data_IF_023924381148
#
_entry.id   IF_023924381148
#
_cell.length_a   1.000
_cell.length_b   1.000
_cell.length_c   1.000
_cell.angle_alpha   90.00
_cell.angle_beta   90.00
_cell.angle_gamma   90.00
#
_symmetry.space_group_name_H-M   'P 1'
#
loop_
_entity.id
_entity.type
_entity.pdbx_description
1 polymer ?
#
# COMPACT_ATOMS: atom_id res chain seq x y z
N UNK A 1 -21.90 11.42 17.54
CA UNK A 1 -21.75 11.98 18.93
C UNK A 1 -20.27 11.29 18.62
N UNK A 2 -19.30 11.36 18.23
CA UNK A 2 -17.82 11.23 18.37
C UNK A 2 -17.23 12.02 19.64
N UNK A 3 -16.66 11.11 20.83
CA UNK A 3 -15.54 11.26 21.93
C UNK A 3 -14.38 11.93 21.40
N UNK A 4 -14.04 12.71 22.09
CA UNK A 4 -12.90 13.55 21.93
C UNK A 4 -11.60 13.08 21.70
N UNK A 5 -11.10 13.05 21.16
CA UNK A 5 -9.22 12.55 20.82
C UNK A 5 -8.87 12.94 22.53
N UNK A 6 -8.03 12.06 22.99
CA UNK A 6 -7.74 11.88 24.27
C UNK A 6 -6.53 13.44 24.61
N UNK A 7 -6.95 14.09 25.72
CA UNK A 7 -6.32 15.08 26.37
C UNK A 7 -5.20 15.46 26.64
N UNK A 8 -3.80 14.26 25.93
CA UNK A 8 -2.88 14.72 27.21
C UNK A 8 -1.28 15.35 26.16
N UNK A 9 -1.86 15.80 25.16
CA UNK A 9 -1.22 16.66 24.54
C UNK A 9 -1.40 17.99 23.96
N UNK A 10 -0.78 19.16 24.92
CA UNK A 10 -1.36 20.47 25.14
C UNK A 10 -0.16 21.27 23.23
N UNK A 11 -0.96 21.27 22.67
CA UNK A 11 0.28 21.90 21.63
C UNK A 11 0.53 23.12 21.96
N UNK A 12 0.72 24.08 23.22
CA UNK A 12 1.46 24.65 23.51
C UNK A 12 2.76 24.73 24.07
N UNK A 13 2.74 23.54 25.11
CA UNK A 13 4.08 22.73 25.32
C UNK A 13 5.04 22.15 24.31
N UNK A 14 4.56 21.94 23.27
CA UNK A 14 6.11 21.46 22.59
C UNK A 14 6.87 22.48 22.08
N UNK A 15 7.87 21.33 21.50
CA UNK A 15 8.86 22.48 21.05
C UNK A 15 8.82 21.97 19.60
N UNK A 16 9.31 23.38 18.77
CA UNK A 16 9.05 23.63 17.59
C UNK A 16 9.61 22.34 16.63
N UNK A 17 9.34 21.39 15.81
CA UNK A 17 10.05 20.34 14.86
C UNK A 17 9.70 20.76 13.28
N UNK A 18 11.23 20.70 12.72
CA UNK A 18 11.07 20.97 11.49
C UNK A 18 10.63 19.27 10.81
N UNK A 19 10.02 19.72 9.55
CA UNK A 19 9.40 18.73 8.42
C UNK A 19 9.67 18.98 7.72
N UNK A 20 9.65 18.16 6.58
CA UNK A 20 9.54 18.25 5.21
C UNK A 20 7.71 17.45 4.64
N UNK A 21 7.42 18.88 4.25
CA UNK A 21 5.79 19.27 3.48
C UNK A 21 6.24 18.20 2.31
N UNK A 22 5.97 16.98 1.55
CA UNK A 22 6.14 16.91 0.36
C UNK A 22 4.30 16.71 -0.20
N UNK A 23 4.02 18.02 -0.75
CA UNK A 23 1.88 18.02 -1.06
C UNK A 23 2.47 18.13 -2.70
N UNK A 24 1.46 16.84 -2.81
CA UNK A 24 0.86 16.91 -4.56
C UNK A 24 -0.74 17.37 -4.34
N UNK A 25 -0.43 18.88 -5.06
CA UNK A 25 -2.37 19.31 -5.54
C UNK A 25 -2.94 18.71 -6.47
N UNK A 26 -2.62 17.43 -6.98
CA UNK A 26 -3.19 16.36 -8.17
C UNK A 26 -3.78 15.79 -7.11
N UNK A 27 -3.71 15.01 -6.04
CA UNK A 27 -4.30 14.48 -5.24
C UNK A 27 -5.89 14.42 -4.79
N UNK A 28 -6.51 13.11 -5.25
CA UNK A 28 -7.81 13.48 -5.15
C UNK A 28 -9.06 14.13 -5.41
N UNK A 29 -8.62 15.09 -6.45
CA UNK A 29 -9.09 16.09 -7.55
C UNK A 29 -10.67 16.08 -7.84
N UNK A 30 -11.17 14.20 -7.85
CA UNK A 30 -12.38 13.81 -7.93
C UNK A 30 -13.41 13.82 -7.35
N UNK A 31 -12.64 13.86 -5.69
CA UNK A 31 -13.19 13.89 -4.55
C UNK A 31 -13.87 14.48 -3.53
N UNK A 32 -14.23 15.74 -4.52
CA UNK A 32 -15.12 17.42 -3.72
C UNK A 32 -13.95 18.22 -3.67
N UNK A 33 -13.92 18.95 -2.22
CA UNK A 33 -13.22 19.51 -2.65
C UNK A 33 -11.50 19.46 -2.15
N UNK A 34 -10.53 19.75 -2.59
CA UNK A 34 -9.37 19.00 -2.49
C UNK A 34 -8.62 19.79 -1.08
N UNK A 35 -7.73 19.03 -0.46
CA UNK A 35 -7.03 19.48 0.63
C UNK A 35 -6.18 20.74 0.71
N UNK A 36 -6.53 21.96 0.73
CA UNK A 36 -5.65 23.17 0.47
C UNK A 36 -4.49 23.43 1.16
N UNK A 37 -3.37 23.59 0.12
CA UNK A 37 -2.08 23.47 0.93
C UNK A 37 -1.90 24.04 2.61
N UNK A 38 -3.01 25.99 2.36
CA UNK A 38 -2.35 26.81 3.77
C UNK A 38 -3.31 26.00 4.92
N UNK A 39 -4.48 25.60 4.41
CA UNK A 39 -5.01 25.01 5.30
C UNK A 39 -4.20 23.34 6.38
N UNK A 40 -2.98 22.79 5.44
CA UNK A 40 -2.07 21.53 5.96
C UNK A 40 -1.05 22.24 6.71
N UNK A 41 -0.45 23.75 6.09
CA UNK A 41 0.73 24.30 7.47
C UNK A 41 -0.13 25.19 8.23
N UNK A 42 -1.43 25.95 8.42
CA UNK A 42 -1.90 26.06 9.22
C UNK A 42 -2.21 24.96 10.26
N UNK A 43 -2.90 23.81 10.20
CA UNK A 43 -2.81 22.66 11.08
C UNK A 43 -1.16 22.37 11.57
N UNK A 44 -0.59 22.15 10.70
CA UNK A 44 0.78 21.81 11.23
C UNK A 44 1.29 23.12 12.14
N UNK A 45 1.45 24.13 11.92
CA UNK A 45 1.60 25.22 12.89
C UNK A 45 0.92 25.14 14.20
N UNK A 46 -0.20 24.97 14.49
CA UNK A 46 -0.71 24.22 15.97
C UNK A 46 -0.52 23.42 16.29
N UNK A 47 0.63 22.52 15.71
CA UNK A 47 0.92 21.11 16.36
C UNK A 47 2.61 21.45 16.53
N UNK A 48 2.96 22.71 16.34
CA UNK A 48 4.26 23.34 16.31
C UNK A 48 5.67 22.48 15.34
N UNK A 49 4.81 22.09 14.32
CA UNK A 49 5.91 22.09 12.76
C UNK A 49 5.68 22.81 12.48
N UNK A 50 7.11 22.96 11.89
CA UNK A 50 7.32 23.95 11.08
C UNK A 50 8.09 23.31 9.79
N UNK A 51 7.27 23.06 8.49
CA UNK A 51 7.31 22.39 7.56
C UNK A 51 7.86 23.66 6.35
N UNK A 52 9.02 22.65 5.44
CA UNK A 52 9.32 23.17 4.34
C UNK A 52 8.91 22.27 3.39
N UNK A 53 7.87 23.47 2.93
CA UNK A 53 7.30 22.57 1.74
C UNK A 53 8.36 22.31 0.38
N UNK A 54 7.37 21.17 -0.11
CA UNK A 54 7.95 20.88 -1.69
C UNK A 54 6.63 20.53 -2.54
N UNK A 55 6.38 21.24 -3.85
CA UNK A 55 5.50 20.76 -4.44
C UNK A 55 5.62 19.69 -5.66
N UNK A 56 4.67 18.78 -5.44
CA UNK A 56 4.86 17.50 -6.37
C UNK A 56 4.41 18.06 -7.91
N UNK A 57 5.30 18.32 -9.07
CA UNK A 57 4.94 18.58 -10.21
C UNK A 57 5.04 17.65 -10.71
N UNK A 58 4.64 17.74 -12.69
CA UNK A 58 5.42 16.94 -13.30
C UNK A 58 6.65 17.30 -13.57
N UNK A 59 7.62 16.12 -13.71
CA UNK A 59 8.72 16.81 -13.99
C UNK A 59 9.93 16.97 -12.66
N UNK A 60 9.60 16.84 -11.80
CA UNK A 60 10.11 17.55 -10.02
C UNK A 60 10.88 16.61 -9.88
N UNK A 61 11.61 16.97 -9.27
CA UNK A 61 13.13 16.39 -8.54
C UNK A 61 12.68 15.57 -7.49
N UNK A 62 11.90 15.03 -7.47
CA UNK A 62 11.55 14.23 -5.81
C UNK A 62 12.50 13.76 -5.09
N UNK A 63 13.11 13.07 -5.36
CA UNK A 63 14.49 12.01 -5.27
C UNK A 63 14.90 13.25 -4.42
N UNK A 64 15.75 13.97 -5.44
CA UNK A 64 16.40 15.21 -4.92
C UNK A 64 16.37 15.63 -3.59
N UNK A 65 14.33 16.33 -3.62
CA UNK A 65 14.28 16.95 -2.09
C UNK A 65 14.17 16.35 -1.10
N UNK A 66 14.15 14.68 -1.42
CA UNK A 66 14.06 14.10 0.07
C UNK A 66 15.68 13.68 0.31
N UNK A 67 16.80 13.51 -0.58
CA UNK A 67 17.98 13.04 -0.17
C UNK A 67 18.16 14.72 0.26
N UNK A 68 17.97 15.46 -0.04
CA UNK A 68 18.49 16.89 0.54
C UNK A 68 18.01 17.83 2.06
N UNK A 69 16.64 16.72 1.97
CA UNK A 69 16.30 17.19 3.33
C UNK A 69 17.04 16.14 4.27
N UNK A 70 17.01 15.30 4.01
CA UNK A 70 18.08 13.69 5.02
C UNK A 70 19.22 14.36 5.41
N UNK A 71 19.78 15.12 4.31
CA UNK A 71 21.36 15.49 4.32
C UNK A 71 21.45 16.80 5.54
N UNK A 72 20.31 17.96 5.32
CA UNK A 72 19.40 18.64 6.49
C UNK A 72 19.44 18.09 7.82
N UNK A 73 19.42 17.12 7.83
CA UNK A 73 19.00 16.35 9.35
C UNK A 73 17.30 16.98 9.46
N UNK A 74 16.46 16.60 8.63
CA UNK A 74 14.99 16.40 8.67
C UNK A 74 14.59 14.83 8.82
N UNK A 75 14.01 14.81 10.05
CA UNK A 75 13.25 13.05 10.48
C UNK A 75 12.24 13.35 10.28
N UNK A 76 11.50 13.98 9.71
CA UNK A 76 10.10 14.09 9.64
C UNK A 76 9.77 14.28 8.11
N UNK A 77 9.01 13.74 7.78
CA UNK A 77 8.65 13.24 6.11
C UNK A 77 6.98 13.81 5.96
N UNK A 78 6.61 14.91 6.27
CA UNK A 78 4.62 14.50 5.85
C UNK A 78 4.22 14.95 4.66
N UNK A 79 3.74 13.61 4.17
CA UNK A 79 3.12 13.36 2.90
C UNK A 79 1.52 13.97 2.84
N UNK A 80 1.17 14.82 2.32
CA UNK A 80 0.06 15.12 1.86
C UNK A 80 -0.29 14.87 0.39
N UNK A 81 -0.56 13.70 -0.01
CA UNK A 81 -0.57 13.15 -1.37
C UNK A 81 -1.57 11.45 -1.57
N UNK A 82 -1.85 10.63 -2.67
CA UNK A 82 -2.66 9.44 -3.23
C UNK A 82 -1.37 8.58 -2.27
N UNK A 83 -1.76 6.93 -2.61
CA UNK A 83 -1.19 6.16 -2.29
C UNK A 83 0.40 5.85 -3.30
N UNK A 84 0.38 6.43 -4.17
CA UNK A 84 1.29 6.33 -4.89
C UNK A 84 2.62 7.76 -4.38
N UNK A 85 2.03 8.42 -4.11
CA UNK A 85 3.34 9.79 -3.71
C UNK A 85 3.41 9.27 -2.53
N UNK A 86 2.89 8.08 -1.61
CA UNK A 86 3.48 7.79 -0.39
C UNK A 86 3.83 7.06 -0.35
N UNK A 87 4.02 5.89 -1.55
CA UNK A 87 4.83 4.29 -1.83
C UNK A 87 6.22 5.33 -2.28
N UNK A 88 6.31 6.12 -2.89
CA UNK A 88 7.06 6.59 -3.73
C UNK A 88 8.34 7.53 -2.95
N UNK A 89 7.90 8.06 -1.80
CA UNK A 89 8.72 8.63 -0.87
C UNK A 89 8.95 7.81 0.35
N UNK A 90 7.80 6.43 0.71
CA UNK A 90 8.28 5.54 1.70
C UNK A 90 9.74 4.57 0.69
N UNK A 91 9.45 4.38 -0.52
CA UNK A 91 10.85 3.59 -0.67
C UNK A 91 12.32 4.33 -0.95
N UNK A 92 12.17 5.87 -0.75
CA UNK A 92 13.49 6.41 -0.30
C UNK A 92 13.66 6.82 0.94
N UNK A 93 12.90 6.63 1.98
CA UNK A 93 13.43 6.73 3.42
C UNK A 93 13.63 5.12 4.34
N UNK A 94 13.56 4.31 3.09
CA UNK A 94 13.86 2.73 3.74
C UNK A 94 15.36 2.49 4.23
N UNK A 95 15.27 1.98 5.28
CA UNK A 95 16.89 2.05 6.26
C UNK A 95 17.32 3.37 6.23
N UNK A 96 16.36 4.64 6.68
CA UNK A 96 16.80 5.87 6.96
C UNK A 96 16.35 5.90 8.35
N UNK A 97 17.04 6.96 9.20
CA UNK A 97 16.37 7.42 10.72
C UNK A 97 15.33 8.30 10.73
N UNK A 98 14.77 8.56 9.14
CA UNK A 98 13.09 9.59 9.11
C UNK A 98 12.33 8.87 9.88
N UNK A 99 10.92 9.67 9.49
CA UNK A 99 9.86 8.72 10.07
C UNK A 99 9.01 9.21 9.00
N UNK A 100 7.98 8.61 8.31
CA UNK A 100 6.90 9.00 7.38
C UNK A 100 5.88 9.31 7.90
N UNK A 101 5.07 10.09 7.68
CA UNK A 101 3.86 11.40 8.38
C UNK A 101 2.91 11.25 7.15
N UNK A 102 1.51 10.94 7.47
CA UNK A 102 0.62 10.68 6.03
C UNK A 102 -0.68 11.64 6.10
N UNK A 103 -1.11 12.17 5.68
CA UNK A 103 -1.92 13.28 5.43
C UNK A 103 -2.76 12.52 4.23
N UNK A 104 -3.87 11.86 4.38
CA UNK A 104 -4.24 11.41 2.95
C UNK A 104 -4.89 12.07 2.48
N UNK A 105 -5.01 12.42 1.42
CA UNK A 105 -5.93 13.20 0.22
C UNK A 105 -6.11 12.77 -1.18
N UNK A 106 -5.72 11.68 -1.16
CA UNK A 106 -6.09 10.57 -2.72
C UNK A 106 -7.50 9.98 -2.68
N UNK A 107 -7.56 9.31 -3.71
CA UNK A 107 -8.82 8.73 -4.00
C UNK A 107 -9.19 7.39 -2.89
N UNK A 108 -8.12 6.74 -3.07
CA UNK A 108 -8.43 5.36 -2.24
C UNK A 108 -7.92 5.77 -1.11
N UNK A 109 -6.56 5.51 -0.61
CA UNK A 109 -6.02 5.93 0.76
C UNK A 109 -5.64 4.66 1.51
N UNK A 110 -5.34 3.42 0.38
CA UNK A 110 -5.04 2.16 1.39
C UNK A 110 -4.33 2.45 2.53
N UNK A 111 -2.93 2.66 1.79
CA UNK A 111 -1.91 2.56 3.23
C UNK A 111 -2.19 3.43 4.10
N UNK A 112 -3.27 4.79 4.07
CA UNK A 112 -3.48 5.07 5.32
C UNK A 112 -4.33 4.41 6.07
N UNK A 113 -5.44 3.92 5.34
CA UNK A 113 -6.33 3.03 6.18
C UNK A 113 -5.63 1.70 6.72
N UNK A 114 -4.88 1.29 5.89
CA UNK A 114 -3.71 -0.09 6.69
C UNK A 114 -2.75 0.03 8.21
N UNK A 115 -3.00 1.47 8.40
CA UNK A 115 -1.73 2.23 8.82
C UNK A 115 -2.49 2.54 9.83
N UNK A 116 -4.07 3.04 10.18
CA UNK A 116 -4.80 3.64 11.04
C UNK A 116 -4.86 5.06 10.98
N UNK A 117 -4.31 5.63 9.91
CA UNK A 117 -4.37 6.75 9.80
C UNK A 117 -5.59 7.57 9.45
N UNK A 118 -6.38 8.55 10.12
CA UNK A 118 -7.37 9.12 9.92
C UNK A 118 -7.45 9.91 8.56
N UNK A 119 -9.10 9.67 8.09
CA UNK A 119 -8.76 10.44 7.11
C UNK A 119 -9.17 12.16 6.86
N UNK A 120 -9.60 12.53 8.54
CA UNK A 120 -10.12 13.83 8.73
C UNK A 120 -8.39 14.75 9.07
N UNK A 121 -8.28 15.67 8.11
CA UNK A 121 -6.89 16.51 8.48
C UNK A 121 -6.73 16.52 10.06
N UNK A 122 -7.57 17.30 10.37
CA UNK A 122 -6.57 17.78 11.75
C UNK A 122 -6.46 16.51 12.94
N UNK A 123 -7.22 15.36 12.62
CA UNK A 123 -6.62 14.36 13.29
C UNK A 123 -5.32 13.92 12.67
N UNK A 124 -5.15 13.72 11.23
CA UNK A 124 -3.83 13.26 10.91
C UNK A 124 -2.84 14.05 11.29
N UNK A 125 -3.14 15.53 10.97
CA UNK A 125 -1.57 16.06 11.68
C UNK A 125 -1.45 16.15 12.98
N UNK A 126 -2.70 16.00 13.80
CA UNK A 126 -2.44 15.91 15.33
C UNK A 126 -1.22 14.41 15.60
N UNK A 127 -1.90 13.62 14.64
CA UNK A 127 -0.97 12.25 14.86
C UNK A 127 0.33 11.84 14.74
N UNK A 128 1.13 12.59 13.28
CA UNK A 128 2.56 13.14 13.98
C UNK A 128 3.23 13.91 14.91
N UNK A 129 2.12 14.12 15.98
CA UNK A 129 3.02 14.51 17.41
C UNK A 129 2.39 13.82 18.28
N UNK A 130 1.39 12.52 18.58
CA UNK A 130 0.28 12.10 19.47
C UNK A 130 0.78 10.97 18.78
N UNK A 131 0.61 10.21 17.57
CA UNK A 131 0.67 8.88 16.99
C UNK A 131 2.20 8.18 17.94
N UNK A 132 1.86 7.62 17.63
CA UNK A 132 2.95 6.33 17.89
C UNK A 132 4.09 5.71 16.55
N UNK A 133 5.26 5.82 17.01
CA UNK A 133 6.07 5.78 15.84
C UNK A 133 6.37 4.03 15.54
N UNK A 134 6.06 3.87 14.86
CA UNK A 134 5.84 2.26 14.19
C UNK A 134 7.06 2.39 13.35
N UNK A 135 7.75 0.46 13.03
CA UNK A 135 8.27 0.15 12.23
C UNK A 135 7.44 -0.91 11.12
N UNK A 136 7.80 -0.55 9.96
CA UNK A 136 6.18 -0.94 8.87
C UNK A 136 7.81 -2.00 8.13
N UNK A 137 7.10 -2.89 7.64
CA UNK A 137 7.81 -3.94 6.32
C UNK A 137 7.74 -3.24 5.00
N UNK A 138 8.75 -3.60 4.46
CA UNK A 138 8.72 -2.85 2.79
C UNK A 138 8.34 -4.36 2.27
N UNK A 139 8.09 -4.86 0.50
CA UNK A 139 8.02 -5.64 -0.19
C UNK A 139 9.05 -4.83 -1.03
N UNK A 140 10.23 -6.14 -1.96
CA UNK A 140 11.37 -5.61 -2.46
C UNK A 140 11.09 -6.55 -3.81
N UNK A 141 10.75 -6.13 -4.89
CA UNK A 141 10.07 -7.35 -5.89
C UNK A 141 11.65 -7.01 -6.97
N UNK A 142 12.10 -7.57 -7.42
CA UNK A 142 13.36 -7.90 -8.21
C UNK A 142 12.62 -8.71 -9.96
N UNK A 143 12.83 -7.76 -10.89
CA UNK A 143 12.72 -8.06 -12.11
C UNK A 143 14.06 -8.10 -12.98
N UNK A 144 14.77 -9.13 -13.36
CA UNK A 144 16.04 -8.93 -14.09
C UNK A 144 17.03 -8.03 -13.25
N UNK A 145 17.11 -7.09 -14.09
CA UNK A 145 17.97 -5.83 -13.50
C UNK A 145 17.27 -5.17 -12.62
N UNK A 146 16.08 -4.64 -12.53
CA UNK A 146 14.96 -3.50 -12.25
C UNK A 146 14.66 -4.38 -10.49
N UNK A 147 15.43 -3.32 -9.53
CA UNK A 147 14.88 -3.81 -8.14
C UNK A 147 13.84 -2.34 -7.87
N UNK A 148 12.45 -2.21 -7.17
CA UNK A 148 11.65 -2.13 -6.65
C UNK A 148 10.97 -2.13 -5.70
N UNK A 149 11.39 -1.22 -4.01
CA UNK A 149 10.81 -1.62 -2.95
C UNK A 149 9.01 -0.94 -3.93
N UNK A 150 8.33 -1.70 -2.82
CA UNK A 150 6.81 -1.67 -2.73
C UNK A 150 6.22 -1.50 -1.30
N UNK A 151 5.41 -0.37 -1.08
CA UNK A 151 4.70 -0.50 0.26
C UNK A 151 3.67 -1.06 0.68
N UNK A 152 2.09 -1.15 -0.50
CA UNK A 152 1.14 -1.95 -0.72
C UNK A 152 1.26 -3.06 -1.59
N UNK A 153 1.57 -2.86 -2.61
CA UNK A 153 1.14 -4.54 -3.71
C UNK A 153 2.28 -4.42 -4.71
N UNK A 154 2.42 -5.73 -5.16
CA UNK A 154 3.11 -6.22 -5.90
C UNK A 154 2.10 -7.00 -6.91
N UNK A 155 1.80 -6.86 -8.27
CA UNK A 155 0.95 -7.63 -8.87
C UNK A 155 2.00 -8.08 -10.55
N UNK A 156 1.21 -9.45 -10.27
CA UNK A 156 1.48 -9.91 -11.78
C UNK A 156 0.31 -10.48 -12.56
N UNK A 157 0.42 -10.82 -14.01
CA UNK A 157 -0.62 -11.06 -15.40
C UNK A 157 -1.96 -9.43 -15.15
N UNK A 158 -3.33 -10.06 -14.70
CA UNK A 158 -4.01 -9.22 -14.98
C UNK A 158 -4.05 -8.25 -14.08
N UNK A 159 -4.01 -9.11 -12.42
CA UNK A 159 -3.75 -7.37 -12.02
C UNK A 159 -2.80 -6.51 -12.09
N UNK A 160 -2.15 -6.52 -12.33
CA UNK A 160 -1.03 -5.35 -12.93
C UNK A 160 -2.18 -4.15 -14.35
N UNK A 161 -2.80 -4.75 -14.58
CA UNK A 161 -4.07 -4.20 -15.65
C UNK A 161 -4.96 -3.25 -15.10
N UNK A 162 -5.61 -4.04 -14.13
CA UNK A 162 -7.09 -3.98 -13.21
C UNK A 162 -6.77 -2.80 -12.35
N UNK A 163 -5.99 -2.43 -11.29
CA UNK A 163 -5.11 -1.46 -10.30
C UNK A 163 -5.56 -0.52 -11.47
N UNK A 164 -5.04 -0.10 -11.62
CA UNK A 164 -4.37 1.54 -12.84
C UNK A 164 -6.43 1.94 -13.45
N UNK A 165 -6.71 0.53 -14.43
CA UNK A 165 -7.88 0.98 -14.95
C UNK A 165 -9.12 0.92 -14.15
N UNK A 166 -9.12 0.44 -12.79
CA UNK A 166 -10.29 0.54 -12.06
C UNK A 166 -9.81 2.20 -11.57
N UNK A 167 -8.58 2.89 -11.21
CA UNK A 167 -8.43 4.29 -10.94
C UNK A 167 -8.91 5.15 -12.13
N UNK A 168 -8.34 4.72 -13.25
CA UNK A 168 -8.97 5.42 -14.45
C UNK A 168 -10.85 5.40 -15.10
N UNK A 169 -11.24 4.03 -14.48
CA UNK A 169 -12.93 3.78 -14.46
C UNK A 169 -13.71 5.45 -13.35
N UNK A 170 -12.91 5.67 -12.08
CA UNK A 170 -13.28 6.45 -11.04
C UNK A 170 -12.90 7.69 -11.40
N UNK A 171 -12.36 7.77 -12.09
CA UNK A 171 -11.91 9.87 -13.06
C UNK A 171 -12.74 9.34 -14.41
N UNK A 172 -13.10 8.85 -14.77
CA UNK A 172 -14.37 8.66 -15.94
C UNK A 172 -13.19 8.95 -17.61
N UNK A 173 -12.21 8.36 -17.43
CA UNK A 173 -10.75 8.47 -18.47
C UNK A 173 -11.01 7.37 -19.63
N UNK A 174 -12.61 7.00 -20.42
CA UNK A 174 -13.23 6.68 -21.66
C UNK A 174 -11.92 5.61 -22.07
N UNK A 175 -10.89 6.31 -22.81
CA UNK A 175 -9.86 5.67 -23.72
C UNK A 175 -9.21 4.88 -22.95
N UNK A 176 -8.88 4.94 -21.82
CA UNK A 176 -8.17 3.52 -20.86
C UNK A 176 -9.00 2.67 -20.51
N UNK A 177 -10.27 2.98 -20.81
CA UNK A 177 -11.08 1.89 -20.34
C UNK A 177 -10.75 0.84 -21.38
N UNK A 178 -11.10 1.54 -22.84
CA UNK A 178 -10.70 0.82 -24.24
C UNK A 178 -9.59 -0.55 -24.04
N UNK A 179 -8.63 0.52 -24.08
CA UNK A 179 -7.19 -0.43 -23.83
C UNK A 179 -7.58 -1.32 -22.82
N UNK A 180 -8.11 -1.27 -21.51
CA UNK A 180 -8.14 -2.09 -20.34
C UNK A 180 -9.11 -3.42 -21.14
N UNK A 181 -9.98 -3.02 -21.75
CA UNK A 181 -10.94 -4.19 -22.08
C UNK A 181 -10.02 -5.14 -23.55
N UNK A 182 -9.91 -4.30 -24.18
CA UNK A 182 -8.78 -4.90 -25.07
C UNK A 182 -7.79 -5.79 -24.29
N UNK A 183 -6.72 -5.25 -23.43
CA UNK A 183 -6.38 -6.36 -22.44
C UNK A 183 -6.79 -7.81 -21.99
N UNK A 184 -7.94 -7.07 -21.44
CA UNK A 184 -8.70 -7.93 -20.80
C UNK A 184 -9.18 -8.99 -21.71
N UNK A 185 -9.87 -9.35 -22.55
CA UNK A 185 -10.28 -9.82 -24.10
C UNK A 185 -9.03 -10.91 -24.55
N UNK A 186 -8.16 -10.10 -24.53
CA UNK A 186 -6.37 -10.93 -25.12
C UNK A 186 -5.85 -11.35 -24.64
N UNK A 187 -5.66 -11.46 -23.24
CA UNK A 187 -4.60 -11.90 -22.67
C UNK A 187 -4.91 -13.38 -22.19
N UNK A 188 -4.31 -14.79 -22.47
CA UNK A 188 -4.60 -15.76 -22.42
C UNK A 188 -4.05 -16.13 -20.77
N UNK A 189 -5.17 -17.39 -20.11
CA UNK A 189 -4.44 -17.90 -19.35
C UNK A 189 -2.66 -18.15 -19.05
N UNK A 190 -1.54 -18.11 -18.13
CA UNK A 190 -0.63 -18.75 -18.25
C UNK A 190 -0.39 -19.76 -17.36
N UNK A 191 0.63 -20.12 -17.31
CA UNK A 191 1.11 -21.09 -16.70
C UNK A 191 1.86 -20.49 -15.43
N UNK A 192 1.85 -20.64 -14.20
CA UNK A 192 2.10 -19.94 -12.86
C UNK A 192 2.82 -21.14 -12.40
N UNK A 193 3.89 -20.70 -12.22
CA UNK A 193 4.93 -21.33 -11.06
C UNK A 193 5.18 -20.54 -9.53
N UNK A 194 4.99 -20.79 -9.06
CA UNK A 194 5.47 -20.37 -7.26
C UNK A 194 6.28 -21.08 -6.85
N UNK A 195 7.70 -20.10 -6.00
CA UNK A 195 8.56 -21.55 -5.89
C UNK A 195 7.83 -20.41 -3.78
N UNK A 196 7.74 -20.59 -3.24
CA UNK A 196 7.47 -20.13 -1.50
C UNK A 196 8.77 -20.22 -0.54
N UNK A 197 8.99 -19.64 -0.15
CA UNK A 197 9.99 -19.66 1.22
C UNK A 197 11.21 -20.34 0.65
N UNK A 198 11.45 -20.62 -0.64
CA UNK A 198 12.36 -21.60 -1.42
C UNK A 198 12.21 -22.95 -0.73
N UNK A 199 10.96 -23.48 -0.31
CA UNK A 199 10.60 -24.94 0.05
C UNK A 199 9.49 -25.12 -0.32
N UNK A 200 8.56 -24.41 -0.72
CA UNK A 200 6.96 -24.80 -1.58
C UNK A 200 6.90 -24.63 -2.79
N UNK A 201 6.83 -25.28 -3.94
CA UNK A 201 6.65 -25.49 -5.35
C UNK A 201 5.11 -24.86 -5.29
N UNK A 202 4.37 -24.77 -6.05
CA UNK A 202 2.74 -24.67 -6.50
C UNK A 202 2.40 -24.46 -8.29
N UNK A 203 1.99 -24.89 -8.81
CA UNK A 203 1.92 -24.36 -9.99
C UNK A 203 0.41 -24.77 -10.36
N UNK A 204 -0.02 -23.66 -11.37
CA UNK A 204 -1.43 -23.48 -11.72
C UNK A 204 -1.41 -22.97 -12.60
N UNK A 205 -2.78 -22.66 -13.71
CA UNK A 205 -3.01 -22.29 -14.78
C UNK A 205 -4.11 -21.13 -13.98
N UNK A 206 -3.71 -19.66 -14.63
CA UNK A 206 -4.25 -18.61 -14.14
C UNK A 206 -4.01 -17.48 -14.86
N UNK A 207 -4.83 -15.99 -14.41
CA UNK A 207 -4.33 -15.08 -14.98
C UNK A 207 -4.07 -13.76 -14.02
N UNK A 208 -3.76 -14.03 -12.47
CA UNK A 208 -3.05 -13.08 -11.72
C UNK A 208 -2.51 -13.72 -10.52
N UNK A 209 -0.97 -13.35 -10.18
CA UNK A 209 -0.76 -13.25 -8.75
C UNK A 209 -0.50 -11.88 -7.99
N UNK A 210 -1.26 -11.81 -6.92
CA UNK A 210 -1.35 -10.57 -5.74
C UNK A 210 0.07 -11.03 -4.92
N UNK A 211 0.50 -10.32 -4.89
CA UNK A 211 1.46 -10.03 -3.44
C UNK A 211 1.58 -8.69 -3.11
N UNK A 212 0.67 -8.92 -1.86
CA UNK A 212 0.53 -7.70 -0.39
C UNK A 212 1.22 -7.47 0.50
N UNK A 213 2.20 -6.25 1.04
CA UNK A 213 2.42 -6.08 2.26
C UNK A 213 1.78 -5.02 3.28
N UNK A 214 0.58 -4.73 2.81
CA UNK A 214 -0.61 -4.22 3.21
C UNK A 214 -1.49 -4.90 3.25
N UNK A 215 -2.55 -4.92 3.96
CA UNK A 215 -4.15 -5.33 4.40
C UNK A 215 -5.16 -4.77 3.39
N UNK A 216 -5.18 -3.80 2.94
CA UNK A 216 -5.71 -3.18 2.10
C UNK A 216 -5.15 -2.59 0.85
N UNK A 217 -5.85 -3.48 -0.42
CA UNK A 217 -5.53 -2.77 -1.75
C UNK A 217 -6.67 -2.47 -2.30
N UNK A 218 -6.41 -1.66 -3.70
CA UNK A 218 -7.33 -1.46 -5.02
C UNK A 218 -8.38 -0.43 -3.99
N UNK A 219 -9.54 -1.46 -4.21
CA UNK A 219 -10.85 -0.65 -3.47
C UNK A 219 -11.22 -0.84 -1.97
N UNK A 220 -10.53 -0.76 -1.44
CA UNK A 220 -10.45 -1.34 0.17
C UNK A 220 -10.62 -3.24 -0.10
N UNK A 221 -10.05 -3.57 -1.00
CA UNK A 221 -10.49 -4.96 -1.28
C UNK A 221 -9.17 -5.63 0.27
N UNK A 222 -9.84 -6.26 1.29
CA UNK A 222 -8.93 -6.85 2.19
C UNK A 222 -8.38 -8.15 1.58
N UNK A 223 -6.63 -7.98 1.54
CA UNK A 223 -6.12 -9.40 1.15
C UNK A 223 -5.54 -10.21 2.34
N UNK A 224 -4.95 -9.11 3.29
CA UNK A 224 -4.57 -9.78 4.46
C UNK A 224 -4.73 -9.33 5.61
N UNK A 225 -4.49 -9.90 7.22
CA UNK A 225 -5.03 -9.61 8.56
C UNK A 225 -4.70 -7.98 8.42
N UNK A 226 -5.37 -7.08 8.98
CA UNK A 226 -5.58 -5.84 9.36
C UNK A 226 -4.37 -5.23 10.41
N UNK A 227 -3.58 -6.17 11.05
CA UNK A 227 -2.41 -5.82 11.74
C UNK A 227 -0.94 -6.62 10.96
N UNK A 228 -0.97 -7.02 9.89
CA UNK A 228 -0.13 -7.26 9.09
C UNK A 228 0.69 -6.40 8.21
N UNK A 229 1.10 -5.24 8.60
CA UNK A 229 2.22 -4.65 7.86
C UNK A 229 3.27 -4.31 8.36
N UNK A 230 3.79 -5.45 9.68
CA UNK A 230 5.13 -5.12 10.90
C UNK A 230 4.97 -6.68 10.99
N UNK A 231 4.79 -7.75 10.83
CA UNK A 231 4.67 -9.52 10.74
C UNK A 231 5.65 -9.65 10.43
N UNK A 232 6.51 -9.38 9.15
CA UNK A 232 7.71 -9.87 8.62
C UNK A 232 7.22 -10.75 7.57
N UNK A 233 5.81 -10.89 6.86
CA UNK A 233 5.27 -11.63 5.66
C UNK A 233 4.87 -10.87 4.85
N UNK A 234 4.65 -11.75 3.47
CA UNK A 234 3.83 -10.85 2.84
C UNK A 234 2.54 -12.07 2.34
N UNK A 235 1.26 -11.28 2.15
CA UNK A 235 0.42 -12.52 1.54
C UNK A 235 0.50 -12.35 0.04
N UNK A 236 0.48 -14.05 -0.86
CA UNK A 236 0.59 -14.00 -1.88
C UNK A 236 -0.98 -14.52 -2.35
N UNK A 237 -2.06 -14.34 -2.98
CA UNK A 237 -2.91 -14.28 -3.64
C UNK A 237 -2.75 -14.82 -4.78
N UNK A 238 -3.07 -16.07 -5.36
CA UNK A 238 -3.00 -17.13 -6.45
C UNK A 238 -4.57 -17.05 -7.17
N UNK A 239 -4.87 -16.49 -8.15
CA UNK A 239 -6.11 -16.45 -8.42
C UNK A 239 -6.20 -17.57 -10.14
N UNK A 240 -6.50 -18.86 -9.27
CA UNK A 240 -6.06 -20.08 -10.70
C UNK A 240 -7.85 -20.56 -10.76
N UNK A 241 -7.45 -20.85 -12.07
CA UNK A 241 -9.02 -21.03 -12.60
C UNK A 241 -10.16 -20.72 -12.57
N UNK A 242 -9.95 -19.29 -12.34
CA UNK A 242 -11.39 -18.09 -12.80
C UNK A 242 -11.00 -17.80 -13.87
N UNK A 243 -12.37 -17.59 -13.96
CA UNK A 243 -12.35 -16.54 -15.67
C UNK A 243 -12.02 -14.83 -15.28
N UNK A 244 -11.88 -14.36 -16.80
CA UNK A 244 -11.60 -13.32 -16.72
C UNK A 244 -12.39 -12.09 -15.72
N UNK A 245 -13.73 -12.27 -16.13
CA UNK A 245 -15.04 -11.87 -15.34
C UNK A 245 -15.13 -12.44 -14.11
N UNK A 246 -15.02 -13.23 -13.56
CA UNK A 246 -15.00 -13.87 -12.02
C UNK A 246 -13.65 -13.39 -11.30
N UNK A 247 -12.22 -13.35 -12.34
CA UNK A 247 -11.65 -12.10 -11.62
C UNK A 247 -11.80 -10.41 -11.22
N UNK A 248 -12.32 -10.03 -12.38
CA UNK A 248 -12.87 -8.80 -12.14
C UNK A 248 -14.40 -8.88 -11.40
N UNK A 249 -15.36 -9.57 -11.07
CA UNK A 249 -15.99 -9.82 -10.00
C UNK A 249 -15.22 -9.45 -8.61
N UNK A 250 -14.39 -10.42 -8.52
CA UNK A 250 -13.55 -10.34 -7.04
C UNK A 250 -13.18 -8.97 -7.07
N UNK A 251 -12.29 -8.93 -7.82
CA UNK A 251 -11.90 -7.41 -7.70
C UNK A 251 -12.49 -5.92 -7.36
N UNK A 252 -13.67 -6.11 -8.18
CA UNK A 252 -14.65 -4.75 -8.27
C UNK A 252 -15.68 -4.94 -6.88
N UNK A 253 -15.89 -6.55 -6.56
CA UNK A 253 -17.06 -6.63 -4.94
C UNK A 253 -16.30 -6.50 -3.93
N UNK A 254 -14.90 -6.29 -3.70
CA UNK A 254 -14.32 -7.15 -2.51
C UNK A 254 -15.07 -8.23 -1.67
N UNK A 255 -13.73 -8.92 -1.87
CA UNK A 255 -14.19 -10.04 -1.06
C UNK A 255 -14.49 -9.28 0.38
N UNK A 256 -15.78 -9.29 0.84
CA UNK A 256 -15.67 -8.72 1.98
C UNK A 256 -15.96 -9.86 3.02
N UNK A 257 -15.73 -9.74 4.56
CA UNK A 257 -14.68 -10.98 5.07
C UNK A 257 -15.85 -12.01 5.77
N UNK A 258 -17.35 -11.91 5.02
CA UNK A 258 -18.29 -12.40 5.44
C UNK A 258 -18.76 -13.59 4.15
N UNK A 259 -17.43 -13.46 3.27
CA UNK A 259 -17.61 -14.05 1.26
C UNK A 259 -17.59 -15.44 1.99
N UNK A 260 -17.67 -16.97 1.68
CA UNK A 260 -17.40 -17.89 1.88
C UNK A 260 -15.79 -18.07 1.05
N UNK A 261 -15.07 -18.86 1.26
CA UNK A 261 -13.61 -18.91 0.66
C UNK A 261 -13.36 -19.40 -0.68
N UNK A 262 -13.45 -18.84 -1.39
CA UNK A 262 -13.10 -19.64 -3.03
C UNK A 262 -12.13 -20.23 -2.96
N UNK A 263 -12.05 -21.61 -3.29
CA UNK A 263 -10.75 -22.11 -3.46
C UNK A 263 -10.10 -22.30 -4.20
N UNK A 264 -10.52 -21.60 -5.44
CA UNK A 264 -9.41 -21.05 -6.27
C UNK A 264 -8.58 -20.37 -6.45
N UNK A 265 -8.88 -19.34 -5.16
CA UNK A 265 -8.17 -17.98 -4.87
C UNK A 265 -7.22 -18.58 -3.57
N UNK A 266 -5.73 -19.21 -3.83
CA UNK A 266 -5.32 -19.80 -2.71
C UNK A 266 -4.55 -18.74 -2.16
N UNK A 267 -4.11 -19.13 -1.33
CA UNK A 267 -3.30 -17.64 -0.17
C UNK A 267 -2.55 -18.25 0.77
N UNK A 268 -1.16 -17.91 0.59
CA UNK A 268 -0.13 -17.88 1.49
C UNK A 268 0.77 -16.75 1.96
N UNK A 269 1.32 -17.17 3.03
CA UNK A 269 1.98 -15.55 4.39
C UNK A 269 2.86 -16.32 4.09
N UNK A 270 4.09 -15.76 3.63
CA UNK A 270 5.65 -15.94 3.49
C UNK A 270 6.72 -15.03 3.19
N UNK A 271 7.58 -15.30 3.65
CA UNK A 271 8.96 -13.59 3.25
C UNK A 271 9.13 -13.68 2.04
N UNK A 272 9.49 -14.46 1.27
CA UNK A 272 9.72 -14.81 -0.03
C UNK A 272 8.49 -15.56 -1.19
N UNK A 273 8.62 -15.20 -2.31
CA UNK A 273 8.19 -15.79 -3.40
C UNK A 273 8.95 -15.08 -4.91
N UNK A 274 8.73 -16.49 -5.61
CA UNK A 274 9.81 -16.12 -6.54
C UNK A 274 8.89 -16.75 -7.76
N UNK A 275 8.03 -16.01 -8.54
CA UNK A 275 6.85 -15.72 -9.66
C UNK A 275 7.66 -16.18 -10.80
N UNK A 276 7.41 -17.08 -11.85
CA UNK A 276 7.76 -17.59 -13.38
C UNK A 276 5.98 -17.63 -13.92
N UNK A 277 5.72 -17.10 -15.03
CA UNK A 277 4.71 -17.52 -15.77
C UNK A 277 5.21 -17.33 -17.37
N UNK A 278 4.00 -18.53 -17.85
CA UNK A 278 4.36 -18.85 -19.24
C UNK A 278 2.89 -19.15 -19.61
N UNK A 279 3.13 -18.08 -20.74
CA UNK A 279 3.30 -16.66 -21.17
C UNK A 279 3.92 -15.73 -20.25
N UNK A 280 5.08 -15.00 -20.74
CA UNK A 280 5.15 -13.77 -19.84
C UNK A 280 4.18 -13.09 -19.73
N UNK A 281 4.10 -12.66 -18.31
CA UNK A 281 2.86 -12.16 -17.48
C UNK A 281 3.77 -10.52 -17.32
N UNK A 282 3.23 -9.41 -17.43
CA UNK A 282 3.55 -8.11 -16.76
C UNK A 282 3.77 -8.75 -15.24
N UNK A 283 4.79 -6.99 -14.78
CA UNK A 283 4.93 -6.96 -13.30
C UNK A 283 4.70 -5.67 -13.61
N UNK A 284 3.97 -5.20 -11.95
CA UNK A 284 4.15 -4.10 -11.53
C UNK A 284 4.25 -4.04 -9.79
N UNK A 285 4.76 -3.05 -9.52
CA UNK A 285 4.99 -2.83 -8.01
C UNK A 285 4.66 -1.11 -7.62
N UNK A 286 3.49 -0.75 -6.82
CA UNK A 286 2.96 0.39 -6.74
C UNK A 286 2.21 0.98 -7.37
N UNK A 287 1.70 0.31 -7.97
CA UNK A 287 1.27 0.87 -9.77
C UNK A 287 2.99 1.54 -10.91
N UNK A 288 3.72 0.88 -10.40
CA UNK A 288 4.65 1.25 -11.48
C UNK A 288 5.45 -0.18 -12.01
N UNK A 289 5.62 -0.07 -13.72
CA UNK A 289 5.89 -0.91 -14.37
C UNK A 289 7.39 -1.70 -13.51
N UNK A 290 7.16 -3.00 -13.68
CA UNK A 290 8.67 -3.64 -13.60
C UNK A 290 9.56 -4.27 -14.53
N UNK A 291 8.59 -5.07 -15.39
CA UNK A 291 9.02 -5.83 -16.02
C UNK A 291 7.98 -7.07 -16.84
N UNK A 292 8.83 -8.07 -17.35
CA UNK A 292 7.80 -9.64 -17.72
C UNK A 292 8.35 -10.82 -17.11
N UNK A 293 7.32 -11.56 -16.85
CA UNK A 293 7.95 -13.26 -16.81
C UNK A 293 7.89 -13.58 -15.20
N UNK A 294 9.47 -12.76 -14.86
CA UNK A 294 10.14 -13.17 -14.01
C UNK A 294 10.27 -12.94 -12.49
N UNK A 295 9.88 -12.69 -11.69
CA UNK A 295 10.14 -12.08 -10.02
C UNK A 295 10.02 -12.56 -9.00
N UNK A 296 11.10 -12.39 -8.33
CA UNK A 296 11.79 -12.51 -7.00
C UNK A 296 11.39 -11.26 -5.78
N UNK A 297 10.21 -11.16 -4.66
CA UNK A 297 9.57 -10.82 -4.07
C UNK A 297 10.44 -11.00 -2.90
N UNK A 298 10.65 -10.54 -1.61
CA UNK A 298 11.01 -10.50 -0.38
C UNK A 298 10.84 -9.47 0.43
N UNK A 299 10.47 -9.69 1.36
CA UNK A 299 9.67 -8.90 2.78
C UNK A 299 11.25 -8.18 3.37
N UNK A 300 11.45 -6.74 3.68
CA UNK A 300 12.22 -6.52 4.42
C UNK A 300 11.40 -5.83 5.79
N UNK A 301 12.32 -6.41 6.72
CA UNK A 301 10.99 -5.98 8.10
C UNK A 301 11.94 -5.16 8.55
N UNK A 302 10.36 -4.10 9.10
CA UNK A 302 10.79 -3.25 10.21
C UNK A 302 11.87 -2.28 9.38
N UNK A 303 12.10 -2.00 7.97
CA UNK A 303 12.31 -1.46 7.65
C UNK A 303 12.49 0.52 6.97
N UNK A 304 11.32 0.42 7.57
CA UNK A 304 10.60 2.13 7.25
C UNK A 304 9.55 2.12 8.79
N UNK A 305 9.78 3.70 9.01
CA UNK A 305 9.07 3.75 10.19
C UNK A 305 8.25 4.76 9.59
N UNK A 306 7.37 4.72 10.32
CA UNK A 306 5.71 5.55 10.22
C UNK A 306 5.13 5.92 11.53
N UNK A 307 4.88 7.09 11.44
CA UNK A 307 3.51 7.51 12.72
C UNK A 307 2.15 6.91 12.22
N UNK A 308 2.22 6.10 13.13
CA UNK A 308 0.57 5.69 12.88
C UNK A 308 -0.59 5.71 13.76
N UNK A 309 -1.49 5.41 13.95
CA UNK A 309 -2.75 5.36 14.66
C UNK A 309 -3.09 4.37 15.82
N UNK A 310 -3.73 4.45 16.10
CA UNK A 310 -4.79 3.69 16.84
C UNK A 310 -4.99 2.57 15.52
N UNK A 311 -4.97 0.98 15.71
CA UNK A 311 -6.04 0.23 15.32
C UNK A 311 -7.52 0.62 15.42
N UNK A 312 -8.26 0.96 14.39
CA UNK A 312 -9.61 1.23 14.33
C UNK A 312 -10.53 0.07 14.29
N UNK A 313 -11.43 -0.22 14.37
CA UNK A 313 -12.28 -1.78 14.31
C UNK A 313 -12.32 -2.23 13.25
N UNK A 314 -12.53 -1.26 11.98
CA UNK A 314 -12.17 -2.25 10.59
C UNK A 314 -11.16 -2.65 10.26
N UNK A 315 -9.38 -1.99 10.73
CA UNK A 315 -8.49 -2.92 10.97
C UNK A 315 -8.12 -3.68 12.40
N UNK A 316 -8.95 -4.17 13.09
CA UNK A 316 -8.88 -5.48 13.81
C UNK A 316 -9.22 -6.52 12.99
N UNK A 317 -8.41 -7.91 13.37
CA UNK A 317 -8.67 -9.04 12.89
C UNK A 317 -9.90 -9.98 13.77
N UNK A 318 -10.25 -10.13 12.65
CA UNK A 318 -12.26 -10.85 13.47
C UNK A 318 -11.56 -11.85 14.50
N UNK A 319 -12.32 -11.88 15.57
CA UNK A 319 -11.86 -12.38 16.88
C UNK A 319 -11.33 -14.00 16.63
N UNK A 320 -11.79 -14.34 15.44
CA UNK A 320 -11.99 -16.30 15.38
C UNK A 320 -10.55 -16.11 14.31
N UNK A 321 -9.97 -15.46 14.36
CA UNK A 321 -8.46 -15.56 13.03
C UNK A 321 -7.60 -15.84 14.16
N UNK A 322 -7.36 -15.59 15.55
CA UNK A 322 -6.30 -15.94 16.33
C UNK A 322 -6.62 -17.60 16.75
N UNK A 323 -7.85 -18.29 16.34
CA UNK A 323 -8.02 -19.54 17.08
C UNK A 323 -7.46 -20.96 15.42
N UNK A 324 -7.16 -20.49 14.52
CA UNK A 324 -7.07 -21.06 13.56
C UNK A 324 -5.80 -22.09 13.23
N UNK A 325 -4.69 -21.38 14.31
CA UNK A 325 -2.87 -21.32 14.05
C UNK A 325 -2.16 -22.60 15.43
N UNK A 326 -3.58 -23.14 16.03
CA UNK A 326 -2.85 -23.63 16.99
C UNK A 326 -3.68 -25.03 17.10
N UNK A 327 -3.83 -25.96 16.21
CA UNK A 327 -4.52 -26.83 15.68
C UNK A 327 -3.99 -28.14 14.79
N UNK A 328 -2.14 -28.81 14.88
CA UNK A 328 -2.06 -29.82 14.24
C UNK A 328 -0.64 -29.90 14.46
N UNK A 329 -0.23 -29.93 15.77
CA UNK A 329 1.03 -30.95 16.06
C UNK A 329 0.88 -31.54 17.49
N UNK A 330 0.24 -32.70 16.75
CA UNK A 330 0.24 -33.74 18.19
C UNK A 330 -0.92 -34.75 17.30
N UNK A 331 -0.07 -35.89 16.84
CA UNK A 331 -1.10 -37.50 16.83
C UNK A 331 -0.36 -38.36 15.62
N UNK A 332 0.50 -39.29 15.88
CA UNK A 332 1.42 -40.41 15.36
C UNK A 332 2.30 -40.31 14.32
#
# INVERSE_FOLDING_TARGET
>A
MSEPYDKQSDPTKLRPMRAKLIFNPSAGATRGAPVGILDVIHEMQVWKIVPEVFLVEEGCDLAGAVRDALAQGIRLFVICGGDGTIAAVAGMLVNTRASLGIVPSGTQNNIALSLGIPADLRAAIALLRTGRRSQVDVGMAVCGEVSRPFLEICSVGLGSALFPAADDLLHGNLARIGDFLSTLVTSPPAEIHLVLDDEQEVDALGHAVLVANMPFTGLHYQVGSAAAFNDGLLDVLLFADLSKLELLGYMFKGVGADAAPDPRIQRYSVRRVEIATQPAMPIMADGNALGEGQVRIEVQQGVLAVMVGEPTPETQPAPDALLGAQTDATTA
#
